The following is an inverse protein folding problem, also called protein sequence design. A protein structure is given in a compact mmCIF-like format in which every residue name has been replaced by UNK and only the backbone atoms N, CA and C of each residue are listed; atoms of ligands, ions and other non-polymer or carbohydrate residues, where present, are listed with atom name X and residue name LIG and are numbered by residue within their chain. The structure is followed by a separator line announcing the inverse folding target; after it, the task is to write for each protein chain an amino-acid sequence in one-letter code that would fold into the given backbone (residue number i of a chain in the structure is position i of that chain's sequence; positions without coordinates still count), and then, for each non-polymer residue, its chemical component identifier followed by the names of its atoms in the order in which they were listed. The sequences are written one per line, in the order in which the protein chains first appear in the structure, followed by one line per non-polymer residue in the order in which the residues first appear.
data_IF_433878088363
#
_entry.id   IF_433878088363
#
_cell.length_a   1.000
_cell.length_b   1.000
_cell.length_c   1.000
_cell.angle_alpha   90.00
_cell.angle_beta   90.00
_cell.angle_gamma   90.00
#
_symmetry.space_group_name_H-M   'P 1'
#
loop_
_entity.id
_entity.type
_entity.pdbx_description
1 polymer ?
#
# COMPACT_ATOMS: atom_id res chain seq x y z
N UNK A 1 -60.61 -11.15 12.09
CA UNK A 1 -60.19 -9.82 12.20
C UNK A 1 -59.57 -9.10 10.96
N UNK A 2 -58.85 -8.74 10.17
CA UNK A 2 -58.36 -8.18 9.59
C UNK A 2 -57.69 -6.87 10.22
N UNK A 3 -56.65 -6.76 10.37
CA UNK A 3 -55.94 -5.52 11.06
C UNK A 3 -56.25 -4.27 9.67
N UNK A 4 -56.83 -2.72 9.80
CA UNK A 4 -57.23 -2.38 9.27
C UNK A 4 -55.27 -1.82 8.65
N UNK A 5 -55.85 -2.02 6.95
CA UNK A 5 -54.44 -1.69 6.33
C UNK A 5 -53.96 -0.68 6.30
N UNK A 6 -53.93 0.62 7.02
CA UNK A 6 -53.05 1.75 7.41
C UNK A 6 -52.23 1.33 8.44
N UNK A 7 -51.92 0.37 9.66
CA UNK A 7 -51.47 -0.26 10.81
C UNK A 7 -50.24 -0.84 9.52
N UNK A 8 -50.56 -1.74 8.99
CA UNK A 8 -49.64 -2.18 8.72
C UNK A 8 -48.61 -1.78 7.42
N UNK A 9 -49.30 -0.23 6.57
CA UNK A 9 -48.46 0.49 5.90
C UNK A 9 -47.55 1.25 6.66
N UNK A 10 -47.87 1.20 8.45
CA UNK A 10 -47.47 2.70 9.43
C UNK A 10 -46.39 1.64 9.78
N UNK A 11 -46.04 0.12 10.43
CA UNK A 11 -45.43 -0.84 10.65
C UNK A 11 -44.30 -1.28 9.60
N UNK A 12 -44.77 -1.08 8.21
CA UNK A 12 -43.36 -0.83 7.13
C UNK A 12 -42.72 0.46 6.87
N UNK A 13 -43.27 1.58 6.92
CA UNK A 13 -42.48 2.89 7.09
C UNK A 13 -41.78 2.55 8.26
N UNK A 14 -42.11 2.53 9.56
CA UNK A 14 -41.38 2.52 10.39
C UNK A 14 -40.19 1.44 10.60
N UNK A 15 -40.24 0.06 10.01
CA UNK A 15 -38.97 -1.08 9.73
C UNK A 15 -38.12 0.22 8.87
N UNK A 16 -38.38 0.69 7.32
CA UNK A 16 -37.74 1.18 6.70
C UNK A 16 -37.04 2.55 7.14
N UNK A 17 -37.83 3.32 7.94
CA UNK A 17 -37.34 4.32 8.49
C UNK A 17 -36.27 4.09 9.97
N UNK A 18 -36.14 2.58 10.49
CA UNK A 18 -35.23 2.68 11.31
C UNK A 18 -34.34 1.25 10.32
N UNK A 19 -34.38 0.67 9.47
CA UNK A 19 -33.46 0.48 8.45
C UNK A 19 -32.13 1.47 8.17
N UNK A 20 -32.67 2.75 7.74
CA UNK A 20 -32.06 4.02 7.42
C UNK A 20 -31.66 4.97 8.71
N UNK A 21 -31.81 4.82 9.76
CA UNK A 21 -31.39 5.00 10.35
C UNK A 21 -29.73 4.05 11.39
N UNK A 22 -29.81 2.97 10.69
CA UNK A 22 -28.16 2.44 10.74
C UNK A 22 -27.27 3.34 10.05
N UNK A 23 -27.30 5.03 9.72
CA UNK A 23 -26.32 5.59 9.17
C UNK A 23 -24.81 5.18 10.32
N UNK A 24 -24.35 4.82 8.82
CA UNK A 24 -22.76 4.58 10.02
C UNK A 24 -21.80 6.29 10.59
N UNK A 25 -22.69 6.21 11.68
CA UNK A 25 -22.06 7.51 12.67
C UNK A 25 -20.55 6.92 13.00
N UNK A 26 -19.92 6.19 11.99
CA UNK A 26 -18.07 6.35 12.46
C UNK A 26 -17.26 7.51 11.93
N UNK A 27 -17.85 8.82 11.80
CA UNK A 27 -17.05 9.85 11.74
C UNK A 27 -16.10 10.12 13.07
N UNK A 28 -14.87 10.10 13.24
CA UNK A 28 -14.22 10.44 14.32
C UNK A 28 -14.24 11.78 14.06
N UNK A 29 -14.28 12.68 15.56
CA UNK A 29 -14.36 13.77 15.65
C UNK A 29 -12.76 14.07 16.37
N UNK A 30 -11.92 15.09 15.80
CA UNK A 30 -10.65 15.43 16.00
C UNK A 30 -10.07 15.27 17.05
N UNK A 31 -9.82 14.06 17.42
CA UNK A 31 -8.82 13.89 18.70
C UNK A 31 -7.51 12.91 18.66
N UNK A 32 -6.68 13.46 19.46
CA UNK A 32 -5.19 13.50 19.71
C UNK A 32 -4.88 11.50 18.97
N UNK A 33 -4.16 11.29 18.53
CA UNK A 33 -3.82 9.83 18.24
C UNK A 33 -3.49 8.74 19.38
N UNK A 34 -4.52 7.77 19.57
CA UNK A 34 -4.65 6.98 20.40
C UNK A 34 -3.39 6.06 20.67
N UNK A 35 -2.50 6.18 21.60
CA UNK A 35 -1.22 5.24 21.59
C UNK A 35 -1.91 4.05 22.59
N UNK A 36 -2.79 3.71 23.13
CA UNK A 36 -3.18 3.23 24.40
C UNK A 36 -2.92 1.88 23.88
N UNK A 37 -2.52 0.99 22.42
CA UNK A 37 -2.21 -0.03 22.09
C UNK A 37 -0.63 -0.35 22.78
N UNK A 38 -0.07 0.47 23.20
CA UNK A 38 1.46 0.54 23.30
C UNK A 38 1.73 -0.31 24.92
N UNK A 39 0.90 -0.41 25.55
CA UNK A 39 0.74 -1.15 26.41
C UNK A 39 1.20 -2.51 26.05
N UNK A 40 0.40 -2.96 25.43
CA UNK A 40 0.23 -4.56 24.80
C UNK A 40 1.46 -4.75 23.58
N UNK A 41 2.59 -3.72 23.17
CA UNK A 41 3.74 -3.82 22.58
C UNK A 41 4.60 -3.95 23.44
N UNK A 42 5.40 -5.12 22.85
CA UNK A 42 6.68 -5.82 23.11
C UNK A 42 7.82 -5.53 22.31
N UNK A 43 8.85 -5.44 22.50
CA UNK A 43 10.31 -5.39 21.91
C UNK A 43 10.47 -7.12 21.89
N UNK A 44 10.79 -7.56 20.48
CA UNK A 44 11.05 -9.01 20.38
C UNK A 44 12.01 -9.56 21.36
N UNK A 45 13.47 -9.05 21.69
CA UNK A 45 14.08 -9.21 22.24
C UNK A 45 13.91 -9.76 23.65
N UNK A 46 12.85 -9.21 24.68
CA UNK A 46 11.93 -9.56 25.41
C UNK A 46 10.65 -10.90 25.48
N UNK A 47 10.84 -11.43 24.39
CA UNK A 47 10.25 -12.51 24.03
C UNK A 47 10.57 -13.67 24.46
N UNK A 48 10.21 -14.56 25.04
CA UNK A 48 10.66 -16.15 24.99
C UNK A 48 11.28 -16.45 23.96
N UNK A 49 11.98 -17.81 24.10
CA UNK A 49 12.21 -18.56 23.03
C UNK A 49 11.43 -19.07 22.48
N UNK A 50 10.16 -20.00 22.71
CA UNK A 50 9.43 -20.49 22.74
C UNK A 50 7.80 -19.94 23.01
N UNK A 51 6.53 -19.56 22.26
CA UNK A 51 5.44 -19.43 22.90
C UNK A 51 4.37 -19.93 21.99
N UNK A 52 3.77 -19.93 22.92
CA UNK A 52 1.82 -20.75 21.83
C UNK A 52 1.26 -19.87 22.28
N UNK A 53 0.18 -19.62 20.60
CA UNK A 53 -1.53 -18.52 20.67
C UNK A 53 -2.28 -19.36 19.38
N UNK A 54 -3.24 -18.79 20.04
CA UNK A 54 -4.66 -19.31 19.45
C UNK A 54 -4.61 -18.81 18.05
N UNK A 55 -4.31 -17.69 17.62
CA UNK A 55 -3.74 -17.14 16.48
C UNK A 55 -2.24 -16.32 16.33
N UNK A 56 -1.79 -16.34 15.26
CA UNK A 56 -0.17 -15.36 14.88
C UNK A 56 -0.51 -15.17 13.14
N UNK A 57 -0.61 -13.81 13.44
CA UNK A 57 -0.55 -12.67 12.52
C UNK A 57 0.98 -11.74 12.08
N UNK A 58 1.31 -12.29 10.93
CA UNK A 58 2.63 -11.90 10.40
C UNK A 58 2.10 -10.72 10.00
N UNK A 59 2.94 -9.34 10.24
CA UNK A 59 2.31 -7.71 9.54
C UNK A 59 0.93 -7.35 10.61
N UNK A 60 1.56 -6.71 10.71
CA UNK A 60 0.89 -5.28 11.79
C UNK A 60 0.69 -4.35 10.73
N UNK A 61 0.19 -4.42 9.75
CA UNK A 61 -0.51 -3.51 8.66
C UNK A 61 -1.54 -3.42 8.44
N UNK A 62 -1.97 -2.68 6.94
CA UNK A 62 -3.31 -2.14 7.20
C UNK A 62 -4.25 -3.13 7.23
N UNK A 63 -4.48 -4.47 6.97
CA UNK A 63 -5.47 -5.86 7.13
C UNK A 63 -4.93 -6.60 8.28
N UNK A 64 -3.65 -6.94 8.81
CA UNK A 64 -3.55 -7.51 10.01
C UNK A 64 -3.64 -6.38 11.27
N UNK A 65 -3.65 -5.57 11.20
CA UNK A 65 -4.39 -4.93 12.88
C UNK A 65 -5.40 -5.18 13.12
N UNK A 66 -6.27 -4.51 11.94
CA UNK A 66 -8.05 -5.06 12.50
C UNK A 66 -7.98 -6.54 12.58
N UNK A 67 -7.66 -7.39 11.85
CA UNK A 67 -7.77 -8.69 11.95
C UNK A 67 -6.92 -9.51 12.97
N UNK A 68 -6.26 -8.99 13.86
CA UNK A 68 -5.92 -9.64 15.23
C UNK A 68 -6.65 -8.68 16.35
N UNK A 69 -6.68 -7.58 15.97
CA UNK A 69 -7.93 -7.19 16.82
C UNK A 69 -9.38 -7.72 17.18
N UNK A 70 -10.16 -7.80 16.26
CA UNK A 70 -10.71 -8.96 16.31
C UNK A 70 -10.85 -10.00 16.71
N UNK A 71 -9.83 -10.73 16.12
CA UNK A 71 -9.36 -12.20 16.78
C UNK A 71 -9.09 -12.26 18.50
N UNK A 72 -8.57 -11.05 18.76
CA UNK A 72 -8.30 -11.18 20.02
C UNK A 72 -9.24 -10.99 21.08
N UNK A 73 -10.56 -10.53 20.79
CA UNK A 73 -11.86 -10.66 21.57
C UNK A 73 -11.97 -11.82 22.56
N UNK A 74 -11.48 -12.65 21.81
CA UNK A 74 -11.90 -14.49 21.86
C UNK A 74 -10.84 -15.30 22.17
N UNK A 75 -9.70 -14.99 21.91
CA UNK A 75 -8.49 -15.68 21.53
C UNK A 75 -7.12 -15.15 21.60
N UNK A 76 -5.83 -15.66 21.90
CA UNK A 76 -4.47 -15.18 22.89
C UNK A 76 -4.37 -15.27 20.75
N UNK A 77 -3.73 -13.80 20.60
CA UNK A 77 -2.98 -13.56 19.33
C UNK A 77 -1.91 -12.97 19.17
N UNK A 78 -1.05 -13.49 19.30
CA UNK A 78 0.40 -12.68 18.35
C UNK A 78 0.61 -11.95 17.18
N UNK A 79 0.91 -11.04 17.38
CA UNK A 79 1.57 -9.87 15.88
C UNK A 79 2.47 -9.50 15.80
N UNK A 80 3.02 -10.27 14.42
CA UNK A 80 4.32 -9.80 14.33
C UNK A 80 4.96 -8.84 13.23
N UNK A 81 5.25 -7.94 13.55
CA UNK A 81 5.33 -6.58 13.26
C UNK A 81 6.72 -6.58 12.50
N UNK A 82 7.58 -5.85 11.52
CA UNK A 82 8.89 -5.68 11.04
C UNK A 82 9.37 -3.86 11.02
N UNK A 83 8.09 -3.35 11.27
CA UNK A 83 9.09 -1.86 11.45
C UNK A 83 9.01 -1.47 13.15
N UNK A 84 8.76 -0.37 13.12
CA UNK A 84 9.49 0.57 14.19
C UNK A 84 7.73 0.87 14.94
N UNK A 85 7.97 1.40 16.22
CA UNK A 85 6.43 1.94 16.43
C UNK A 85 6.54 3.39 15.72
N UNK A 86 5.13 4.00 16.01
CA UNK A 86 4.60 5.19 14.77
C UNK A 86 5.57 6.40 15.73
N UNK A 87 5.73 6.02 17.15
CA UNK A 87 6.50 7.86 17.62
C UNK A 87 7.97 7.44 17.55
N UNK A 88 8.71 6.55 16.82
CA UNK A 88 10.02 6.47 16.07
C UNK A 88 10.03 7.35 14.66
N UNK A 89 8.96 7.38 14.03
CA UNK A 89 8.86 8.85 13.05
C UNK A 89 7.80 9.69 13.20
N UNK A 90 8.00 10.73 13.69
CA UNK A 90 7.14 11.56 13.93
C UNK A 90 6.64 12.34 12.40
N UNK A 91 7.15 12.07 11.73
CA UNK A 91 6.62 12.70 10.27
C UNK A 91 5.34 11.41 9.79
N UNK A 92 4.99 10.22 10.60
CA UNK A 92 4.60 9.61 9.57
C UNK A 92 2.80 9.86 10.92
N UNK A 93 2.98 10.83 11.79
CA UNK A 93 1.37 11.55 12.36
C UNK A 93 1.21 12.71 11.74
N UNK A 94 1.65 12.92 10.73
CA UNK A 94 1.36 14.57 10.18
C UNK A 94 0.72 14.44 8.39
N UNK A 95 -0.17 14.70 8.25
CA UNK A 95 -0.01 15.37 6.69
C UNK A 95 0.87 15.93 6.00
N UNK A 96 1.77 16.44 6.14
CA UNK A 96 2.96 17.33 5.63
C UNK A 96 4.11 16.00 5.74
N UNK A 97 4.02 15.11 6.39
CA UNK A 97 5.11 13.94 6.44
C UNK A 97 4.87 12.76 6.03
N UNK A 98 3.37 12.74 5.19
CA UNK A 98 2.93 11.95 4.05
C UNK A 98 4.02 11.60 2.80
N UNK A 99 3.75 12.85 1.94
CA UNK A 99 4.62 12.52 0.99
C UNK A 99 6.21 12.30 1.08
N UNK A 100 6.59 12.73 2.46
CA UNK A 100 8.41 12.95 2.86
C UNK A 100 8.51 11.15 2.56
N UNK A 101 7.70 10.04 3.42
CA UNK A 101 7.50 9.01 3.56
C UNK A 101 6.98 8.32 2.47
N UNK A 102 6.82 8.24 1.80
CA UNK A 102 6.22 7.78 0.74
C UNK A 102 7.49 7.86 -0.65
N UNK A 103 8.01 8.92 -0.29
CA UNK A 103 9.42 9.45 -1.42
C UNK A 103 10.73 8.28 -0.64
N UNK A 104 10.75 7.92 0.79
CA UNK A 104 11.97 7.77 1.10
C UNK A 104 11.42 6.02 0.94
N UNK A 105 10.98 4.79 0.70
CA UNK A 105 10.46 4.09 0.49
C UNK A 105 10.56 3.74 -1.23
N UNK A 106 11.15 4.11 -2.11
CA UNK A 106 10.93 3.94 -3.53
C UNK A 106 11.63 2.64 -3.76
N UNK A 107 10.22 2.22 -4.52
CA UNK A 107 10.92 0.60 -5.15
C UNK A 107 11.00 0.48 -6.74
N UNK A 108 11.44 1.78 -6.84
CA UNK A 108 12.42 2.12 -8.48
C UNK A 108 13.86 2.69 -7.96
N UNK A 109 15.14 2.38 -8.78
CA UNK A 109 15.96 2.65 -9.45
C UNK A 109 15.85 3.57 -10.57
N UNK A 110 15.73 5.01 -10.29
CA UNK A 110 15.99 5.16 -11.85
C UNK A 110 17.59 5.43 -12.44
N UNK A 111 17.29 4.83 -13.64
CA UNK A 111 19.47 5.23 -14.47
C UNK A 111 19.76 6.48 -13.76
N UNK A 112 20.16 6.64 -12.85
CA UNK A 112 21.24 8.18 -12.75
C UNK A 112 21.99 9.10 -13.36
N UNK A 113 21.75 9.94 -13.74
CA UNK A 113 23.23 10.19 -14.60
C UNK A 113 24.19 10.09 -13.19
N UNK A 114 25.36 10.05 -14.39
CA UNK A 114 26.83 10.19 -13.78
C UNK A 114 27.07 10.49 -12.28
N UNK A 115 26.92 12.37 -12.30
CA UNK A 115 26.44 13.06 -11.35
C UNK A 115 25.58 12.92 -9.97
N UNK A 116 24.70 12.01 -10.57
CA UNK A 116 23.75 11.41 -9.52
C UNK A 116 24.28 10.37 -8.73
N UNK A 117 24.57 9.49 -9.15
CA UNK A 117 25.03 8.25 -8.81
C UNK A 117 26.57 9.07 -7.71
N UNK A 118 27.31 9.98 -8.58
CA UNK A 118 28.43 10.20 -7.41
C UNK A 118 27.89 11.13 -6.52
N UNK A 119 26.99 11.98 -6.12
CA UNK A 119 26.49 12.15 -5.03
C UNK A 119 25.77 11.61 -4.30
N UNK A 120 25.00 10.54 -4.71
CA UNK A 120 24.63 9.31 -3.75
C UNK A 120 25.80 8.54 -2.96
N UNK A 121 26.60 8.20 -3.83
CA UNK A 121 27.94 7.52 -2.79
C UNK A 121 28.61 8.58 -2.06
N UNK A 122 28.54 10.09 -2.32
CA UNK A 122 29.29 11.05 -1.72
C UNK A 122 28.34 11.38 -0.90
N UNK A 123 27.10 10.84 -0.40
CA UNK A 123 26.29 10.88 0.47
C UNK A 123 26.31 9.69 2.06
N UNK A 124 26.24 8.88 1.03
CA UNK A 124 26.60 7.54 1.72
C UNK A 124 27.83 7.81 2.40
N UNK A 125 29.12 7.94 1.98
CA UNK A 125 30.47 8.32 2.21
C UNK A 125 30.62 9.11 3.34
N UNK A 126 29.83 10.23 2.98
CA UNK A 126 29.73 11.54 4.61
C UNK A 126 29.13 11.09 5.59
N UNK A 127 28.07 9.92 5.86
CA UNK A 127 27.40 9.59 6.70
C UNK A 127 25.90 10.44 6.54
N UNK A 128 25.53 10.32 5.39
CA UNK A 128 24.19 10.76 5.16
C UNK A 128 23.88 9.81 4.27
N UNK A 129 23.48 8.51 4.67
CA UNK A 129 22.28 7.30 3.83
C UNK A 129 20.65 7.88 5.03
N UNK A 130 20.05 7.48 4.16
CA UNK A 130 18.95 7.12 4.78
C UNK A 130 18.92 6.15 5.67
N UNK A 131 18.91 7.01 6.85
CA UNK A 131 18.74 6.57 8.36
C UNK A 131 17.58 6.11 8.84
N UNK A 132 17.51 4.62 8.56
CA UNK A 132 16.10 4.25 9.10
C UNK A 132 16.16 3.76 10.28
N UNK A 133 16.91 4.64 10.93
CA UNK A 133 17.16 4.14 12.20
C UNK A 133 16.06 3.46 12.79
N UNK A 134 15.66 2.35 13.06
CA UNK A 134 14.78 1.56 13.87
C UNK A 134 14.51 -0.08 13.66
N UNK A 135 15.51 -0.95 13.84
CA UNK A 135 15.28 -2.37 13.65
C UNK A 135 14.31 -2.98 14.46
N UNK A 136 13.29 -3.29 14.00
CA UNK A 136 12.33 -4.40 14.59
C UNK A 136 12.44 -5.60 13.20
N UNK A 137 13.68 -6.43 13.90
CA UNK A 137 13.51 -7.33 12.64
C UNK A 137 12.61 -8.43 13.44
N UNK A 138 11.90 -9.09 11.70
CA UNK A 138 11.34 -10.50 11.88
C UNK A 138 11.87 -11.52 10.57
N UNK A 139 13.32 -12.52 10.43
CA UNK A 139 13.06 -13.70 9.57
C UNK A 139 12.26 -14.59 10.21
N UNK A 140 11.22 -14.29 9.08
CA UNK A 140 9.61 -15.27 9.32
C UNK A 140 9.88 -16.51 8.62
N UNK A 141 10.54 -17.61 8.75
CA UNK A 141 10.14 -19.00 8.39
C UNK A 141 9.05 -19.44 8.95
N UNK A 142 8.31 -20.21 7.99
CA UNK A 142 6.85 -21.04 8.43
C UNK A 142 7.06 -22.22 8.47
N UNK A 143 6.84 -23.61 9.78
CA UNK A 143 6.66 -24.58 9.56
C UNK A 143 6.23 -25.25 9.39
N UNK A 144 6.27 -26.34 9.08
CA UNK A 144 4.95 -27.14 8.53
C UNK A 144 5.11 -28.90 9.05
N UNK A 145 4.11 -29.47 9.02
CA UNK A 145 3.86 -30.96 9.50
C UNK A 145 3.79 -31.89 8.20
N UNK A 146 4.75 -32.76 7.65
CA UNK A 146 4.67 -33.25 6.53
C UNK A 146 3.80 -34.12 6.10
N UNK A 147 2.46 -34.80 6.62
CA UNK A 147 1.85 -36.06 6.17
C UNK A 147 0.44 -35.58 5.49
N UNK A 148 0.28 -34.18 5.93
CA UNK A 148 -0.54 -32.83 5.19
C UNK A 148 0.30 -31.57 5.58
N UNK A 149 0.67 -30.75 4.55
CA UNK A 149 1.37 -29.99 5.11
C UNK A 149 0.54 -28.94 5.68
N UNK A 150 0.48 -28.87 7.40
CA UNK A 150 -0.10 -27.85 7.89
C UNK A 150 1.29 -27.02 8.96
N UNK A 151 0.83 -25.49 8.39
CA UNK A 151 1.32 -24.73 9.53
C UNK A 151 1.42 -25.31 10.68
N UNK A 152 2.31 -24.71 11.64
CA UNK A 152 2.74 -25.18 12.93
C UNK A 152 3.37 -24.16 13.85
N UNK A 153 3.88 -22.83 12.94
CA UNK A 153 4.53 -21.68 13.82
C UNK A 153 4.86 -21.27 12.81
N UNK A 154 5.80 -20.06 13.38
CA UNK A 154 6.80 -18.90 12.90
C UNK A 154 8.58 -18.76 13.76
N UNK A 155 9.10 -19.34 12.90
CA UNK A 155 10.51 -18.90 13.37
C UNK A 155 10.67 -17.00 13.12
N UNK A 156 10.89 -16.09 13.96
CA UNK A 156 11.44 -14.61 13.83
C UNK A 156 12.65 -14.53 14.88
N UNK A 157 12.97 -13.86 14.16
CA UNK A 157 14.43 -12.77 14.97
C UNK A 157 14.57 -11.78 15.31
N UNK A 158 14.81 -11.51 16.30
CA UNK A 158 14.90 -10.29 17.11
C UNK A 158 16.19 -9.02 16.43
N UNK A 159 15.90 -8.02 17.01
CA UNK A 159 17.13 -7.03 16.40
C UNK A 159 18.23 -7.19 16.80
N UNK A 160 18.64 -7.68 18.03
CA UNK A 160 20.03 -8.29 17.95
C UNK A 160 20.61 -9.55 17.63
N UNK A 161 19.76 -10.35 16.52
CA UNK A 161 20.03 -11.59 15.62
C UNK A 161 19.81 -12.80 16.32
N UNK A 162 18.94 -12.68 17.53
CA UNK A 162 18.43 -13.76 18.10
C UNK A 162 17.14 -14.15 17.35
N UNK A 163 17.40 -15.34 17.31
CA UNK A 163 15.38 -16.50 16.73
C UNK A 163 14.92 -17.12 17.42
N UNK A 164 13.60 -16.69 17.76
CA UNK A 164 12.42 -17.34 18.40
C UNK A 164 11.55 -17.95 18.08
N UNK A 165 10.44 -18.18 18.72
CA UNK A 165 9.87 -19.76 17.86
C UNK A 165 8.37 -19.26 18.25
N UNK A 166 7.13 -19.23 17.92
CA UNK A 166 5.81 -18.71 17.99
C UNK A 166 4.95 -19.60 17.03
N UNK A 167 4.40 -20.64 18.17
CA UNK A 167 3.49 -22.26 17.84
C UNK A 167 2.87 -21.89 17.65
N UNK A 168 1.26 -22.46 16.95
CA UNK A 168 -0.18 -22.33 17.33
C UNK A 168 -0.42 -23.68 18.30
N UNK A 169 -1.73 -23.12 18.88
CA UNK A 169 -2.43 -24.15 19.64
C UNK A 169 -3.55 -25.02 19.05
N UNK A 170 -4.27 -26.27 19.25
CA UNK A 170 -5.15 -27.22 18.31
C UNK A 170 -5.78 -25.88 17.85
N UNK A 171 -6.18 -26.49 16.56
CA UNK A 171 -7.45 -25.32 15.66
C UNK A 171 -6.98 -23.58 15.44
N UNK A 172 -5.77 -23.48 15.97
CA UNK A 172 -5.13 -22.62 15.63
C UNK A 172 -5.02 -22.12 14.12
N UNK A 173 -4.33 -21.52 13.78
CA UNK A 173 -4.17 -20.41 12.32
C UNK A 173 -3.39 -19.45 12.41
N UNK A 174 -1.96 -19.42 11.06
CA UNK A 174 -1.03 -18.58 11.26
C UNK A 174 -1.84 -17.64 10.07
N UNK A 175 -1.65 -16.42 10.14
CA UNK A 175 -2.33 -15.40 8.78
C UNK A 175 -0.96 -14.59 8.47
N UNK A 176 -0.83 -14.60 7.15
CA UNK A 176 -0.13 -13.79 6.41
C UNK A 176 -0.57 -12.55 6.03
N UNK A 177 -0.40 -11.54 6.63
CA UNK A 177 -1.02 -9.54 6.43
C UNK A 177 0.62 -9.05 6.31
N UNK A 178 0.89 -9.57 5.41
CA UNK A 178 2.93 -8.78 5.43
C UNK A 178 2.58 -8.02 3.88
N UNK A 179 1.59 -7.71 3.41
CA UNK A 179 0.71 -7.22 1.92
C UNK A 179 1.21 -7.89 0.90
N UNK A 180 0.96 -7.33 -0.03
CA UNK A 180 1.54 -7.85 -1.54
C UNK A 180 2.87 -8.16 -2.13
N UNK A 181 4.26 -7.41 -1.32
CA UNK A 181 4.96 -7.87 -2.01
C UNK A 181 5.32 -9.20 -0.50
N UNK A 182 5.36 -8.89 0.99
CA UNK A 182 5.67 -9.27 1.74
C UNK A 182 4.98 -11.01 2.16
N UNK A 183 4.37 -11.09 1.53
CA UNK A 183 3.12 -12.03 1.92
C UNK A 183 3.55 -13.22 0.78
N UNK A 184 4.05 -12.90 -0.46
CA UNK A 184 3.91 -14.08 -1.42
C UNK A 184 5.86 -13.91 -1.12
N UNK A 185 6.72 -13.24 -0.84
CA UNK A 185 8.04 -13.26 -0.38
C UNK A 185 8.28 -14.99 0.69
N UNK A 186 7.20 -14.54 1.66
CA UNK A 186 7.56 -15.61 2.74
C UNK A 186 6.75 -17.17 2.60
N UNK A 187 5.54 -16.89 1.16
CA UNK A 187 5.53 -18.15 1.19
C UNK A 187 6.59 -18.90 0.33
N UNK A 188 7.01 -18.25 -0.26
CA UNK A 188 8.49 -18.67 -1.31
C UNK A 188 9.13 -19.22 -0.78
N UNK A 189 9.61 -18.43 0.22
CA UNK A 189 10.89 -18.39 1.67
C UNK A 189 10.76 -19.74 2.32
N UNK A 190 9.03 -20.33 2.69
CA UNK A 190 9.17 -21.24 3.48
C UNK A 190 8.25 -22.22 2.76
N UNK A 191 8.84 -22.48 0.98
CA UNK A 191 8.57 -23.46 0.33
C UNK A 191 7.53 -23.64 -0.20
N UNK A 192 6.87 -22.93 -0.20
CA UNK A 192 4.94 -23.04 -0.88
C UNK A 192 5.23 -21.91 -1.91
N UNK A 193 5.30 -22.65 -3.34
CA UNK A 193 5.55 -22.07 -4.41
C UNK A 193 6.16 -22.94 -5.58
N UNK A 194 6.46 -22.58 -6.52
CA UNK A 194 6.73 -23.03 -7.69
C UNK A 194 7.46 -24.37 -7.80
N UNK A 195 7.35 -25.67 -8.38
CA UNK A 195 8.12 -26.59 -7.39
C UNK A 195 9.79 -26.25 -8.52
N UNK A 196 9.76 -26.06 -10.22
CA UNK A 196 10.79 -26.32 -10.48
C UNK A 196 11.19 -24.34 -9.91
N UNK A 197 10.53 -23.62 -10.06
CA UNK A 197 11.37 -21.93 -9.33
C UNK A 197 12.29 -22.41 -7.87
N UNK A 198 11.62 -22.95 -7.00
CA UNK A 198 12.16 -23.52 -5.46
C UNK A 198 13.03 -24.48 -5.57
N UNK A 199 12.97 -25.22 -6.32
CA UNK A 199 14.49 -26.03 -6.38
C UNK A 199 15.82 -24.91 -7.17
N UNK A 200 15.39 -24.61 -8.32
CA UNK A 200 16.47 -23.63 -8.89
C UNK A 200 16.43 -23.02 -7.44
N UNK A 201 16.71 -22.35 -6.52
CA UNK A 201 16.70 -21.38 -5.05
C UNK A 201 17.58 -22.34 -4.48
N UNK A 202 17.36 -23.90 -4.29
CA UNK A 202 17.84 -24.61 -3.32
C UNK A 202 16.72 -24.64 -2.31
N UNK A 203 15.51 -23.84 -2.43
CA UNK A 203 14.51 -24.66 -0.87
C UNK A 203 13.97 -25.35 -1.30
N UNK A 204 13.99 -26.14 0.23
CA UNK A 204 12.97 -27.02 -0.13
C UNK A 204 11.71 -27.42 -0.58
N UNK A 205 11.02 -28.02 -0.94
CA UNK A 205 9.23 -27.65 -2.12
C UNK A 205 8.42 -28.21 -0.48
N UNK A 206 7.58 -27.61 -0.05
CA UNK A 206 7.28 -28.09 1.10
C UNK A 206 5.20 -28.32 0.23
N UNK A 207 4.74 -27.66 -0.78
CA UNK A 207 3.92 -27.45 -1.51
C UNK A 207 4.07 -26.57 -2.64
N UNK A 208 4.13 -27.64 -3.69
CA UNK A 208 3.95 -26.80 -4.86
C UNK A 208 2.47 -25.90 -5.04
N UNK A 209 3.03 -24.84 -5.26
CA UNK A 209 1.67 -23.66 -5.80
C UNK A 209 2.36 -22.69 -6.79
N UNK A 210 2.33 -22.80 -8.09
CA UNK A 210 2.95 -22.10 -9.37
C UNK A 210 2.59 -21.01 -9.27
N UNK A 211 1.45 -20.49 -8.58
CA UNK A 211 0.73 -19.13 -8.56
C UNK A 211 1.17 -18.07 -7.61
N UNK A 212 2.19 -18.34 -6.55
CA UNK A 212 2.69 -17.89 -5.48
C UNK A 212 3.83 -16.65 -6.23
N UNK A 213 3.74 -15.40 -5.83
CA UNK A 213 3.88 -14.72 -6.67
C UNK A 213 3.74 -14.03 -7.94
N UNK A 214 2.77 -14.72 -8.77
CA UNK A 214 2.62 -14.19 -10.28
C UNK A 214 1.28 -13.08 -9.74
N UNK A 215 0.84 -12.68 -11.15
CA UNK A 215 -0.18 -11.57 -11.23
C UNK A 215 0.19 -10.35 -10.43
N UNK A 216 1.22 -10.23 -10.16
CA UNK A 216 1.67 -9.20 -9.32
C UNK A 216 1.19 -7.68 -10.12
N UNK A 217 0.46 -6.99 -9.98
CA UNK A 217 -0.07 -5.58 -10.34
C UNK A 217 -0.14 -4.72 -9.90
N UNK A 218 0.43 -3.21 -10.45
CA UNK A 218 0.27 -1.77 -9.76
C UNK A 218 -0.53 -1.23 -10.80
N UNK A 219 -0.74 -0.37 -10.56
CA UNK A 219 -2.12 0.94 -11.03
C UNK A 219 -0.78 2.14 -11.46
N UNK A 220 -1.01 1.98 -12.86
CA UNK A 220 -0.32 3.28 -13.43
C UNK A 220 -0.59 4.33 -12.80
N UNK A 221 0.12 5.10 -12.46
CA UNK A 221 0.23 6.97 -12.48
C UNK A 221 0.94 7.35 -12.75
N UNK A 222 0.39 8.37 -13.81
CA UNK A 222 0.81 9.48 -14.64
C UNK A 222 0.29 10.83 -14.01
N UNK A 223 1.22 11.73 -14.08
CA UNK A 223 1.39 13.37 -13.07
C UNK A 223 1.29 14.05 -14.31
N UNK A 224 1.26 15.36 -13.70
CA UNK A 224 1.41 16.45 -14.33
C UNK A 224 1.69 17.55 -12.98
N UNK A 225 2.77 18.23 -12.96
CA UNK A 225 3.10 18.79 -11.71
C UNK A 225 3.08 20.66 -12.73
N UNK A 226 1.79 21.26 -11.74
CA UNK A 226 2.56 22.89 -12.32
C UNK A 226 2.86 23.36 -10.99
N UNK A 227 3.73 24.58 -11.44
CA UNK A 227 4.23 25.68 -10.82
C UNK A 227 3.24 26.32 -10.37
N UNK A 228 2.70 27.07 -9.04
CA UNK A 228 1.84 28.33 -8.99
C UNK A 228 2.50 29.46 -8.72
N UNK A 229 1.71 30.16 -9.28
CA UNK A 229 2.64 31.62 -9.34
C UNK A 229 2.52 32.81 -8.02
N UNK A 230 1.76 32.11 -7.27
CA UNK A 230 1.43 32.12 -5.75
C UNK A 230 1.89 31.30 -4.74
N UNK A 231 1.97 31.94 -3.20
CA UNK A 231 1.80 31.11 -2.15
C UNK A 231 0.87 30.34 -2.18
N UNK A 232 0.59 28.90 -2.05
CA UNK A 232 -0.23 27.89 -2.20
C UNK A 232 -0.02 26.71 -0.89
N UNK A 233 -1.18 26.38 -0.18
CA UNK A 233 -1.39 26.22 0.88
C UNK A 233 -1.36 24.76 0.69
N UNK A 234 -0.56 23.54 0.96
CA UNK A 234 0.19 22.45 1.17
C UNK A 234 -1.46 21.33 1.64
N UNK A 235 -1.78 20.70 0.63
CA UNK A 235 -3.49 20.02 0.92
C UNK A 235 -2.76 18.65 0.40
N UNK A 236 -3.63 17.74 1.27
CA UNK A 236 -3.99 16.33 0.59
C UNK A 236 -4.83 16.06 -0.45
N UNK A 237 -5.03 14.84 -1.34
CA UNK A 237 -6.09 14.59 -2.06
C UNK A 237 -7.40 14.26 -1.07
N UNK A 238 -8.59 14.94 -1.69
CA UNK A 238 -9.82 15.54 -0.52
C UNK A 238 -10.75 15.09 -2.18
N UNK A 239 -10.80 15.55 -2.83
CA UNK A 239 -11.62 15.62 -4.09
C UNK A 239 -10.89 14.48 -5.33
N UNK A 240 -12.49 13.67 -5.93
CA UNK A 240 -11.61 12.66 -6.50
C UNK A 240 -12.78 13.39 -8.01
N UNK A 241 -12.05 12.71 -9.44
CA UNK A 241 -12.77 13.27 -10.46
C UNK A 241 -12.63 11.22 -10.81
N UNK A 242 -13.89 10.52 -10.79
CA UNK A 242 -14.38 9.11 -10.76
C UNK A 242 -14.65 8.96 -12.49
N UNK A 243 -14.06 7.73 -13.13
CA UNK A 243 -14.52 7.10 -14.33
C UNK A 243 -14.75 5.89 -14.14
N UNK A 244 -15.35 5.33 -14.98
CA UNK A 244 -15.40 3.72 -15.48
C UNK A 244 -13.39 3.15 -15.61
N UNK A 245 -12.52 4.01 -16.55
CA UNK A 245 -11.50 3.92 -16.61
C UNK A 245 -10.25 4.30 -16.07
N UNK A 246 -10.24 5.51 -15.69
CA UNK A 246 -9.01 6.18 -14.61
C UNK A 246 -10.15 7.03 -13.82
N UNK A 247 -9.25 7.63 -12.83
CA UNK A 247 -9.33 8.14 -11.73
C UNK A 247 -8.59 9.03 -11.21
N UNK A 248 -8.99 10.72 -10.95
CA UNK A 248 -8.21 11.91 -11.04
C UNK A 248 -8.32 12.47 -9.55
N UNK A 249 -6.94 12.81 -9.37
CA UNK A 249 -6.71 13.54 -7.93
C UNK A 249 -5.87 14.38 -7.89
N UNK A 250 -5.79 15.31 -7.59
CA UNK A 250 -5.16 16.95 -7.34
C UNK A 250 -4.00 16.87 -5.41
N UNK A 251 -3.38 17.21 -5.17
CA UNK A 251 -2.83 17.83 -4.03
C UNK A 251 -2.24 18.64 -4.48
N UNK A 252 -1.49 19.26 -3.27
CA UNK A 252 -0.42 20.34 -2.86
C UNK A 252 0.37 20.47 -2.13
N UNK A 253 1.62 20.93 -2.99
CA UNK A 253 2.93 20.82 -1.79
C UNK A 253 3.31 22.42 -1.91
N UNK A 254 3.54 23.01 -0.43
CA UNK A 254 4.45 23.86 -0.47
C UNK A 254 6.05 23.88 -0.08
N UNK A 255 7.03 23.51 -0.96
CA UNK A 255 8.69 23.38 -0.65
C UNK A 255 9.55 24.69 -0.38
N UNK A 256 9.81 24.64 1.31
CA UNK A 256 10.79 25.50 1.28
C UNK A 256 11.80 24.83 0.47
N UNK A 257 12.79 25.78 -0.27
CA UNK A 257 14.67 25.11 -0.16
C UNK A 257 14.83 26.45 1.48
N UNK A 258 15.73 26.04 1.34
CA UNK A 258 17.48 26.70 2.34
C UNK A 258 17.46 27.36 1.60
N UNK A 259 17.51 28.31 2.58
CA UNK A 259 18.51 29.59 1.70
C UNK A 259 19.41 29.44 1.20
N UNK A 260 19.45 29.60 -0.48
CA UNK A 260 20.45 29.96 -1.04
C UNK A 260 21.34 31.03 -0.25
N UNK A 261 22.31 31.03 0.36
CA UNK A 261 23.71 32.02 0.61
C UNK A 261 23.62 32.87 -0.18
N UNK A 262 22.52 34.14 -0.58
CA UNK A 262 22.99 34.99 -1.29
C UNK A 262 24.10 35.79 -0.54
N UNK A 263 25.56 36.91 -0.57
CA UNK A 263 26.09 37.45 -0.19
C UNK A 263 25.39 38.60 0.91
N UNK A 264 25.87 38.53 2.03
CA UNK A 264 25.23 39.64 3.03
C UNK A 264 25.38 40.86 3.23
N UNK A 265 26.10 41.61 1.92
CA UNK A 265 26.31 42.53 1.64
C UNK A 265 24.98 42.97 0.92
N UNK A 266 24.20 42.52 0.49
CA UNK A 266 23.05 42.54 -0.76
C UNK A 266 21.74 42.79 -0.25
N UNK A 267 21.53 41.74 0.65
CA UNK A 267 20.52 41.53 1.46
C UNK A 267 20.21 41.20 3.07
N UNK A 268 19.82 41.85 3.91
CA UNK A 268 20.17 41.80 5.38
C UNK A 268 19.25 40.56 5.72
N UNK A 269 17.97 39.80 5.49
CA UNK A 269 17.48 38.45 5.64
C UNK A 269 17.82 37.52 4.91
N UNK A 270 17.79 36.46 5.27
CA UNK A 270 17.65 35.05 4.59
C UNK A 270 16.32 35.28 3.82
N UNK A 271 16.11 35.32 2.56
CA UNK A 271 15.03 35.26 1.93
C UNK A 271 14.75 33.04 1.45
N UNK A 272 13.26 32.81 2.09
CA UNK A 272 12.89 31.22 1.52
C UNK A 272 12.52 31.63 1.11
N UNK A 273 12.82 31.11 -0.71
CA UNK A 273 11.84 30.81 -1.47
C UNK A 273 10.90 29.81 -1.67
N UNK A 274 9.61 29.94 -1.09
CA UNK A 274 8.71 28.54 -1.04
C UNK A 274 8.73 28.65 -2.74
N UNK A 275 8.43 27.12 -3.19
CA UNK A 275 8.30 26.67 -4.42
C UNK A 275 6.41 26.28 -4.31
N UNK A 276 5.37 26.66 -4.20
CA UNK A 276 4.21 26.36 -4.68
C UNK A 276 3.79 25.22 -5.89
N UNK A 277 3.51 24.02 -5.44
CA UNK A 277 3.20 22.86 -6.22
C UNK A 277 1.90 22.45 -6.41
N UNK A 278 1.47 22.22 -7.40
CA UNK A 278 0.06 21.65 -7.79
C UNK A 278 0.52 20.26 -8.31
N UNK A 279 -0.25 19.30 -7.77
CA UNK A 279 0.58 17.82 -8.80
C UNK A 279 -1.20 17.21 -8.93
N UNK A 280 -1.65 17.12 -10.20
CA UNK A 280 -2.82 16.69 -11.00
C UNK A 280 -2.17 15.02 -11.14
N UNK A 281 -2.67 14.08 -10.89
CA UNK A 281 -2.29 12.68 -10.98
C UNK A 281 -3.48 11.65 -11.48
N UNK A 282 -3.24 10.84 -12.31
CA UNK A 282 -4.23 9.83 -12.88
C UNK A 282 -3.89 8.55 -12.18
N UNK A 283 -5.19 7.46 -11.95
CA UNK A 283 -5.03 6.01 -11.93
C UNK A 283 -5.91 5.86 -13.02
N UNK A 284 -4.87 4.56 -13.75
CA UNK A 284 -5.84 3.77 -14.44
C UNK A 284 -6.67 2.92 -13.25
N UNK A 285 -7.96 2.68 -14.09
CA UNK A 285 -8.68 1.30 -13.49
C UNK A 285 -8.27 -0.53 -14.23
N UNK A 286 -8.54 -0.81 -12.89
CA UNK A 286 -7.53 -2.52 -13.45
C UNK A 286 -6.46 -2.52 -12.25
N UNK A 287 -5.11 -2.74 -13.26
CA UNK A 287 -4.74 -2.76 -14.41
C UNK A 287 -5.12 -4.26 -14.81
N UNK A 288 -5.20 -4.50 -16.47
CA UNK A 288 -5.19 -6.07 -16.88
C UNK A 288 -3.62 -6.21 -16.99
N UNK A 289 -2.58 -5.50 -17.07
CA UNK A 289 -1.08 -5.72 -16.85
C UNK A 289 -0.59 -5.94 -15.92
N UNK A 290 0.19 -7.08 -15.22
CA UNK A 290 0.51 -7.83 -15.01
C UNK A 290 1.94 -8.58 -15.27
N UNK A 291 2.50 -8.59 -13.21
CA UNK A 291 4.03 -9.18 -13.82
C UNK A 291 4.23 -10.45 -12.70
N UNK A 292 5.25 -10.44 -11.81
CA UNK A 292 5.51 -11.18 -10.92
C UNK A 292 6.80 -10.99 -10.17
N UNK A 293 6.85 -11.47 -9.30
CA UNK A 293 7.76 -11.33 -7.74
C UNK A 293 8.32 -12.19 -7.67
N UNK A 294 9.73 -12.43 -7.46
CA UNK A 294 10.89 -13.07 -7.30
C UNK A 294 11.84 -13.08 -6.26
N UNK A 295 12.33 -13.61 -5.58
CA UNK A 295 12.84 -14.06 -4.45
C UNK A 295 14.59 -13.43 -5.04
N UNK A 296 14.90 -12.03 -4.58
CA UNK A 296 16.39 -11.79 -4.43
C UNK A 296 17.27 -12.66 -3.64
N UNK A 297 16.85 -13.00 -2.64
CA UNK A 297 17.92 -14.02 -1.49
C UNK A 297 17.01 -15.38 -1.38
N UNK A 298 17.04 -16.18 -1.55
CA UNK A 298 16.36 -17.54 -0.74
C UNK A 298 16.88 -18.13 1.04
N UNK A 299 17.53 -17.38 1.38
CA UNK A 299 17.19 -17.21 2.96
C UNK A 299 17.29 -16.02 3.69
N UNK A 300 16.95 -14.98 3.20
CA UNK A 300 17.36 -13.49 3.87
C UNK A 300 15.89 -12.71 3.41
N UNK A 301 14.74 -13.10 4.10
CA UNK A 301 13.11 -11.64 3.86
C UNK A 301 13.80 -10.65 4.17
N UNK A 302 14.93 -9.74 4.87
CA UNK A 302 15.50 -8.56 5.12
C UNK A 302 15.33 -8.46 3.63
N UNK A 303 15.94 -8.72 2.16
CA UNK A 303 16.88 -8.92 0.98
C UNK A 303 15.02 -8.16 0.23
N UNK A 304 14.87 -6.89 -0.39
CA UNK A 304 13.49 -6.88 -0.87
C UNK A 304 13.90 -8.15 -1.97
N UNK A 305 12.39 -8.04 -2.71
CA UNK A 305 12.50 -8.99 -3.68
C UNK A 305 12.46 -8.20 -4.73
N UNK A 306 12.89 -9.13 -6.42
CA UNK A 306 12.23 -8.52 -7.45
C UNK A 306 10.69 -8.07 -8.23
N UNK A 307 10.46 -7.11 -8.41
CA UNK A 307 9.18 -6.93 -8.89
C UNK A 307 8.86 -6.63 -9.99
N UNK A 308 8.43 -6.96 -10.96
CA UNK A 308 8.06 -6.54 -12.35
C UNK A 308 6.45 -6.34 -12.38
N UNK A 309 6.03 -5.18 -12.55
CA UNK A 309 4.45 -5.06 -12.96
C UNK A 309 4.21 -4.69 -14.78
N UNK A 310 5.13 -4.74 -15.29
CA UNK A 310 4.73 -4.56 -16.96
C UNK A 310 4.09 -3.58 -17.16
N UNK A 311 4.13 -2.10 -16.82
CA UNK A 311 2.79 -1.12 -17.10
C UNK A 311 2.89 -1.08 -18.86
N UNK A 312 1.48 -1.50 -18.87
CA UNK A 312 1.29 -0.73 -20.60
C UNK A 312 1.85 -1.94 -21.65
N UNK A 313 1.64 -3.40 -20.42
CA UNK A 313 2.11 -4.15 -21.56
C UNK A 313 0.79 -5.21 -22.32
N UNK A 314 -0.62 -4.76 -21.91
CA UNK A 314 -2.07 -4.20 -21.83
C UNK A 314 -2.55 -3.33 -22.49
N UNK A 315 -2.92 -3.34 -24.06
CA UNK A 315 -3.10 -2.38 -24.56
C UNK A 315 -3.91 -1.26 -23.95
N UNK A 316 -4.76 -1.91 -23.79
CA UNK A 316 -5.85 -1.36 -22.73
C UNK A 316 -5.74 -0.25 -21.83
N UNK A 317 -4.95 -0.97 -21.20
CA UNK A 317 -4.59 0.04 -19.86
C UNK A 317 -3.75 1.39 -20.51
N UNK A 318 -2.98 1.03 -21.83
CA UNK A 318 -2.38 2.49 -22.06
C UNK A 318 -3.92 3.53 -22.51
N UNK A 319 -4.44 2.48 -23.49
CA UNK A 319 -5.80 3.64 -23.83
C UNK A 319 -6.41 4.48 -22.95
N UNK A 320 -6.68 3.70 -21.58
CA UNK A 320 -7.14 4.13 -20.34
C UNK A 320 -6.35 5.48 -20.17
N UNK A 321 -5.30 5.10 -19.81
CA UNK A 321 -4.06 6.18 -19.64
C UNK A 321 -3.95 7.77 -20.57
N UNK A 322 -4.25 7.12 -21.99
CA UNK A 322 -4.35 8.44 -22.69
C UNK A 322 -5.74 9.55 -22.78
N UNK A 323 -6.36 8.47 -22.04
CA UNK A 323 -8.05 9.30 -22.06
C UNK A 323 -8.00 9.70 -20.93
N UNK A 324 -7.08 9.27 -19.70
CA UNK A 324 -7.12 10.00 -18.45
C UNK A 324 -6.14 11.28 -18.51
N UNK A 325 -5.05 11.35 -19.37
CA UNK A 325 -4.48 12.26 -19.65
C UNK A 325 -4.80 13.46 -20.74
N UNK A 326 -5.86 12.74 -21.18
CA UNK A 326 -6.33 14.26 -22.00
C UNK A 326 -7.35 14.89 -21.14
N UNK A 327 -7.97 13.54 -20.35
CA UNK A 327 -9.36 14.64 -19.22
C UNK A 327 -8.21 15.83 -18.84
N UNK A 328 -7.32 15.16 -17.95
CA UNK A 328 -6.10 16.35 -17.65
C UNK A 328 -6.37 17.59 -18.38
N UNK A 329 -5.87 17.63 -19.48
CA UNK A 329 -5.95 18.31 -21.05
C UNK A 329 -7.00 19.40 -20.50
N UNK A 330 -8.10 18.55 -20.60
CA UNK A 330 -9.70 19.30 -20.45
C UNK A 330 -9.46 20.00 -19.57
N UNK A 331 -9.31 19.96 -18.23
CA UNK A 331 -9.11 20.39 -17.08
C UNK A 331 -8.69 21.55 -16.88
N UNK A 332 -6.79 21.35 -17.36
CA UNK A 332 -6.45 22.59 -17.22
C UNK A 332 -6.97 23.87 -18.57
N UNK A 333 -7.91 23.53 -19.46
CA UNK A 333 -8.35 24.48 -20.38
C UNK A 333 -9.60 25.19 -19.48
N UNK A 334 -9.53 24.93 -18.35
CA UNK A 334 -10.90 25.24 -17.65
C UNK A 334 -10.96 26.65 -17.36
N UNK A 335 -12.11 27.42 -16.94
CA UNK A 335 -12.15 29.10 -16.36
C UNK A 335 -11.36 28.49 -15.03
N UNK A 336 -12.24 27.85 -14.52
CA UNK A 336 -11.24 27.28 -12.93
C UNK A 336 -9.51 27.36 -12.90
N UNK A 337 -9.46 26.61 -13.82
CA UNK A 337 -7.84 26.80 -14.16
C UNK A 337 -6.80 27.71 -14.19
N UNK A 338 -7.25 28.52 -15.05
CA UNK A 338 -7.43 29.95 -15.60
C UNK A 338 -6.35 31.18 -14.00
N UNK A 339 -6.42 31.48 -12.71
CA UNK A 339 -5.73 31.73 -12.16
C UNK A 339 -4.76 31.53 -11.76
N UNK A 340 -4.49 30.14 -12.03
CA UNK A 340 -3.10 29.13 -11.65
C UNK A 340 -2.12 29.63 -13.10
N UNK A 341 -2.46 30.18 -14.10
CA UNK A 341 -1.29 30.52 -14.93
C UNK A 341 -0.43 31.75 -14.97
N UNK A 342 0.37 31.21 -15.37
CA UNK A 342 1.44 32.89 -15.25
C UNK A 342 1.32 33.71 -16.56
N UNK A 343 1.86 35.03 -16.40
CA UNK A 343 1.55 36.24 -17.75
C UNK A 343 2.63 36.11 -17.89
N UNK A 344 3.15 36.33 -19.52
CA UNK A 344 4.33 36.14 -20.44
C UNK A 344 4.15 37.68 -20.54
N UNK A 345 5.24 37.95 -20.96
CA UNK A 345 5.46 39.76 -20.94
C UNK A 345 4.62 39.94 -22.51
N UNK A 346 4.81 39.01 -23.44
CA UNK A 346 3.44 39.37 -24.89
C UNK A 346 1.77 39.41 -24.39
N UNK A 347 2.03 39.22 -22.80
CA UNK A 347 0.46 39.02 -22.39
C UNK A 347 0.00 37.65 -22.62
N UNK A 348 0.45 36.81 -23.14
CA UNK A 348 0.41 35.27 -23.27
C UNK A 348 -0.04 34.62 -22.05
N UNK A 349 -0.65 33.77 -21.89
CA UNK A 349 -0.98 33.12 -20.21
C UNK A 349 -0.84 31.68 -20.37
N UNK A 350 -0.09 30.97 -19.21
CA UNK A 350 0.00 29.23 -19.73
C UNK A 350 0.41 29.19 -18.48
N UNK A 351 0.31 27.61 -18.10
CA UNK A 351 0.97 27.07 -17.04
C UNK A 351 2.82 27.21 -17.04
N UNK A 352 3.08 26.72 -16.05
CA UNK A 352 4.64 26.23 -15.85
C UNK A 352 4.75 25.11 -15.12
N UNK A 353 5.46 24.26 -15.35
CA UNK A 353 5.13 22.65 -15.15
C UNK A 353 6.64 22.77 -14.82
N UNK A 354 6.65 21.70 -13.72
CA UNK A 354 7.57 20.73 -12.99
C UNK A 354 7.95 19.22 -13.33
N UNK A 355 8.82 19.35 -14.58
CA UNK A 355 9.01 18.10 -15.11
C UNK A 355 8.10 18.12 -17.11
N UNK A 356 8.20 16.87 -17.25
CA UNK A 356 7.34 16.74 -18.32
C UNK A 356 5.90 17.20 -18.49
N UNK A 357 5.43 19.04 -19.64
CA UNK A 357 4.51 18.81 -20.14
C UNK A 357 3.47 17.99 -20.67
N UNK A 358 2.25 18.14 -20.56
CA UNK A 358 1.34 17.69 -21.51
C UNK A 358 1.72 17.68 -23.21
N UNK A 359 1.64 16.96 -23.86
CA UNK A 359 1.32 17.57 -25.54
C UNK A 359 0.67 18.30 -26.02
N UNK A 360 0.77 19.39 -26.35
CA UNK A 360 0.35 20.36 -26.71
C UNK A 360 -1.45 19.88 -27.74
N UNK A 361 -0.95 19.26 -28.80
CA UNK A 361 -1.95 18.62 -29.25
C UNK A 361 -2.64 17.60 -28.47
N UNK A 362 -3.78 17.97 -27.79
CA UNK A 362 -4.85 16.65 -27.25
C UNK A 362 -5.34 15.86 -27.77
N UNK A 363 -5.31 15.87 -29.46
CA UNK A 363 -6.09 15.00 -30.41
C UNK A 363 -4.82 13.89 -30.79
N UNK A 364 -3.41 14.01 -31.14
CA UNK A 364 -2.33 13.46 -30.81
C UNK A 364 -2.04 12.06 -30.11
N UNK A 365 -2.85 11.26 -30.53
CA UNK A 365 -2.65 9.53 -29.63
C UNK A 365 -1.41 9.15 -29.77
N UNK A 366 -0.67 8.99 -30.51
CA UNK A 366 1.01 8.97 -30.43
C UNK A 366 2.08 9.54 -29.36
N UNK A 367 1.74 11.02 -29.39
CA UNK A 367 2.78 11.98 -28.73
C UNK A 367 2.08 11.75 -27.51
N UNK A 368 0.49 11.11 -26.95
CA UNK A 368 -0.08 11.19 -25.64
C UNK A 368 0.23 9.81 -25.45
N UNK A 369 0.64 8.67 -25.75
CA UNK A 369 0.62 6.87 -25.67
C UNK A 369 2.08 7.25 -25.31
N UNK A 370 3.35 8.29 -26.00
CA UNK A 370 4.47 8.70 -26.00
C UNK A 370 4.80 9.04 -24.40
N UNK A 371 3.54 9.99 -23.85
CA UNK A 371 3.91 11.01 -22.67
C UNK A 371 3.54 9.90 -21.62
N UNK A 372 2.81 8.42 -22.04
CA UNK A 372 1.86 7.88 -20.82
C UNK A 372 3.33 6.69 -20.64
N UNK A 373 3.36 6.33 -21.15
CA UNK A 373 4.85 4.98 -21.00
C UNK A 373 6.05 6.46 -20.60
N UNK A 374 6.67 7.31 -21.12
CA UNK A 374 7.60 7.68 -20.65
C UNK A 374 7.72 8.76 -19.15
N UNK A 375 5.90 8.75 -18.33
CA UNK A 375 6.15 9.48 -17.66
C UNK A 375 5.07 8.70 -16.55
N UNK A 376 4.97 7.50 -16.32
CA UNK A 376 3.86 6.70 -15.87
C UNK A 376 5.46 6.28 -14.11
N UNK A 377 4.10 6.27 -13.45
CA UNK A 377 4.97 6.36 -11.66
C UNK A 377 4.26 4.67 -11.36
N UNK A 378 4.17 4.50 -10.17
CA UNK A 378 3.47 3.79 -9.03
C UNK A 378 2.50 4.53 -8.68
N UNK A 379 1.20 4.45 -8.49
CA UNK A 379 0.45 4.46 -7.53
C UNK A 379 0.12 4.40 -6.25
N UNK A 380 0.81 3.27 -6.15
CA UNK A 380 1.36 2.63 -4.83
C UNK A 380 0.00 2.15 -4.42
N UNK A 381 -0.78 1.54 -5.02
CA UNK A 381 -1.72 0.75 -4.80
C UNK A 381 -1.64 -0.78 -5.38
N UNK A 382 -0.37 -1.44 -5.46
CA UNK A 382 0.13 -2.95 -5.90
C UNK A 382 -0.25 -3.80 -5.22
N UNK A 383 -1.25 -4.78 -5.76
CA UNK A 383 -1.80 -5.93 -5.23
C UNK A 383 -0.91 -7.16 -6.09
N UNK A 384 -1.79 -8.00 -6.02
CA UNK A 384 -1.72 -9.63 -6.36
C UNK A 384 -0.58 -10.02 -6.24
N UNK A 385 -0.28 -11.16 -6.04
CA UNK A 385 1.07 -12.48 -5.68
C UNK A 385 0.79 -13.59 -5.42
N UNK A 386 -0.66 -13.38 -3.98
CA UNK A 386 -1.67 -14.85 -3.61
C UNK A 386 -2.75 -14.86 -3.85
N UNK A 387 -2.99 -14.33 -5.17
CA UNK A 387 -4.56 -14.08 -5.61
C UNK A 387 -5.43 -15.47 -5.02
N UNK A 388 -7.11 -15.25 -4.61
CA UNK A 388 -8.04 -15.61 -4.49
C UNK A 388 -8.69 -16.44 -5.73
N UNK A 389 -8.43 -18.00 -5.20
CA UNK A 389 -9.13 -18.96 -6.55
C UNK A 389 -7.81 -19.10 -6.75
N UNK A 390 -6.49 -18.42 -6.93
CA UNK A 390 -5.39 -19.05 -7.37
C UNK A 390 -4.11 -19.74 -6.39
N UNK A 391 -4.03 -18.82 -5.40
CA UNK A 391 -3.17 -19.39 -4.54
C UNK A 391 -3.88 -19.63 -2.76
N UNK A 392 -5.11 -18.82 -3.30
CA UNK A 392 -5.94 -18.60 -1.46
C UNK A 392 -7.67 -18.80 -1.94
N UNK A 393 -8.30 -19.85 -0.91
CA UNK A 393 -9.40 -19.96 -1.42
C UNK A 393 -10.53 -19.05 -1.29
N UNK A 394 -11.72 -19.25 -1.05
CA UNK A 394 -12.84 -18.13 -0.90
C UNK A 394 -13.02 -17.78 1.17
N UNK A 395 -12.20 -18.68 1.22
CA UNK A 395 -12.33 -18.24 2.98
C UNK A 395 -10.17 -18.01 3.11
N UNK A 396 -10.02 -17.52 2.34
CA UNK A 396 -8.21 -17.01 2.00
C UNK A 396 -7.63 -18.08 2.36
N UNK A 397 -7.84 -19.05 2.94
CA UNK A 397 -6.74 -20.32 3.43
C UNK A 397 -6.23 -20.45 1.83
N UNK A 398 -4.84 -20.86 2.07
CA UNK A 398 -3.69 -21.30 1.26
C UNK A 398 -4.26 -22.57 0.98
N UNK A 399 -4.68 -22.71 -0.57
CA UNK A 399 -4.98 -24.38 -0.38
C UNK A 399 -4.27 -25.33 -0.09
N UNK A 400 -4.04 -25.78 -0.28
CA UNK A 400 -3.67 -27.31 -0.13
C UNK A 400 -2.53 -27.14 1.02
N UNK A 401 -2.55 -26.12 1.79
CA UNK A 401 -2.04 -25.94 3.46
C UNK A 401 -2.85 -26.07 4.69
N UNK A 402 -2.85 -26.43 5.27
CA UNK A 402 -3.76 -26.62 6.65
C UNK A 402 -2.92 -25.44 7.46
N UNK A 403 -4.03 -24.72 8.18
CA UNK A 403 -3.73 -23.93 9.16
C UNK A 403 -3.04 -22.79 8.92
N UNK A 404 -3.06 -22.47 7.45
CA UNK A 404 -2.41 -21.04 7.06
C UNK A 404 -3.34 -20.21 5.91
N UNK A 405 -3.30 -19.14 5.90
CA UNK A 405 -4.08 -18.20 5.64
C UNK A 405 -3.55 -16.77 4.61
N UNK A 406 -3.78 -16.35 3.97
CA UNK A 406 -3.43 -14.83 3.39
C UNK A 406 -4.35 -13.72 3.23
N UNK A 407 -4.75 -12.15 4.03
CA UNK A 407 -5.64 -12.03 4.46
C UNK A 407 -4.28 -10.46 4.27
N UNK A 408 -4.60 -9.49 2.72
CA UNK A 408 -3.83 -8.24 2.52
C UNK A 408 -4.25 -7.98 1.13
N UNK A 409 -3.59 -7.07 1.00
CA UNK A 409 -3.90 -6.49 -0.65
C UNK A 409 -3.04 -7.98 -1.97
N UNK A 410 -2.21 -8.95 -1.20
CA UNK A 410 -1.91 -9.57 -2.34
C UNK A 410 -2.53 -11.07 -2.70
N UNK A 411 -3.88 -10.43 -2.16
CA UNK A 411 -5.15 -11.65 -2.73
C UNK A 411 -6.31 -10.86 -3.93
N UNK A 412 -5.86 -9.51 -3.90
CA UNK A 412 -6.95 -8.74 -4.92
C UNK A 412 -6.38 -9.09 -6.51
N UNK A 413 -7.22 -9.24 -7.60
CA UNK A 413 -7.41 -9.66 -8.55
C UNK A 413 -7.41 -7.88 -9.40
N UNK A 414 -8.00 -7.06 -8.75
CA UNK A 414 -8.49 -5.76 -9.05
C UNK A 414 -8.09 -4.97 -8.02
N UNK A 415 -7.41 -3.78 -8.26
CA UNK A 415 -7.64 -2.18 -6.66
C UNK A 415 -8.67 -2.12 -6.36
N UNK A 416 -9.51 -1.81 -5.08
CA UNK A 416 -10.31 -1.57 -4.82
C UNK A 416 -10.70 -0.64 -4.93
N UNK A 417 -11.57 0.02 -5.43
CA UNK A 417 -11.93 1.54 -5.88
C UNK A 417 -10.88 2.30 -5.87
N UNK A 418 -10.95 3.42 -5.62
CA UNK A 418 -9.85 4.87 -6.16
C UNK A 418 -8.74 4.48 -4.92
N UNK A 419 -9.10 4.10 -3.71
CA UNK A 419 -7.88 4.70 -2.62
C UNK A 419 -8.01 2.92 -2.04
N UNK A 420 -7.41 2.12 -2.14
CA UNK A 420 -7.68 0.85 -1.47
C UNK A 420 -8.04 0.55 0.43
N UNK A 421 -6.72 1.44 1.25
CA UNK A 421 -6.48 1.28 2.73
C UNK A 421 -8.03 1.01 2.99
N UNK A 422 -8.98 1.52 2.86
CA UNK A 422 -10.16 1.16 3.71
C UNK A 422 -10.99 -0.14 3.55
N UNK A 423 -10.56 -0.41 1.88
CA UNK A 423 -11.11 -1.61 1.70
C UNK A 423 -10.37 -2.89 2.57
N UNK A 424 -9.33 -3.04 2.76
CA UNK A 424 -7.99 -3.87 3.38
C UNK A 424 -8.16 -3.51 4.38
N UNK A 425 -8.61 -2.52 5.47
CA UNK A 425 -8.43 -2.50 6.77
C UNK A 425 -10.32 -3.34 7.05
N UNK A 426 -11.21 -3.24 6.50
CA UNK A 426 -12.67 -3.97 6.56
C UNK A 426 -12.50 -5.22 6.09
N UNK A 427 -11.56 -5.40 5.06
CA UNK A 427 -11.59 -7.46 5.14
C UNK A 427 -10.53 -7.89 6.04
N UNK A 428 -9.53 -7.25 7.02
CA UNK A 428 -9.10 -7.39 7.64
C UNK A 428 -10.46 -7.64 9.17
N UNK A 429 -10.64 -7.07 9.34
CA UNK A 429 -12.15 -7.32 10.75
C UNK A 429 -13.30 -7.84 10.14
N UNK A 430 -13.22 -8.17 8.87
CA UNK A 430 -14.38 -9.05 8.29
C UNK A 430 -13.75 -10.35 8.27
N UNK A 431 -12.79 -10.53 8.00
CA UNK A 431 -12.51 -12.15 8.15
C UNK A 431 -12.15 -12.60 9.42
N UNK A 432 -11.56 -11.69 10.06
CA UNK A 432 -11.56 -12.07 11.76
C UNK A 432 -12.97 -12.15 12.43
N UNK A 433 -13.54 -12.03 11.87
CA UNK A 433 -15.03 -11.95 12.11
C UNK A 433 -15.74 -13.33 11.96
N UNK A 434 -15.12 -13.58 10.93
CA UNK A 434 -15.74 -15.40 9.74
C UNK A 434 -15.10 -15.98 10.40
N UNK A 435 -13.71 -15.95 10.92
CA UNK A 435 -12.87 -17.20 11.76
C UNK A 435 -13.49 -17.03 12.74
N UNK A 436 -13.38 -15.93 13.64
CA UNK A 436 -14.59 -16.08 15.14
C UNK A 436 -15.94 -17.24 14.70
N UNK A 437 -16.20 -17.15 13.84
CA UNK A 437 -17.18 -18.03 13.90
C UNK A 437 -17.49 -19.37 13.25
N UNK A 438 -16.52 -19.45 12.25
CA UNK A 438 -15.85 -21.03 11.91
C UNK A 438 -15.41 -21.41 12.94
N UNK A 439 -14.30 -21.14 14.00
CA UNK A 439 -13.87 -22.05 15.70
C UNK A 439 -14.97 -22.44 16.31
N UNK A 440 -16.09 -21.69 16.21
CA UNK A 440 -17.72 -22.01 16.90
C UNK A 440 -18.21 -23.24 16.52
N UNK A 441 -18.02 -23.39 15.51
CA UNK A 441 -18.85 -24.93 14.97
C UNK A 441 -18.14 -26.14 15.45
N UNK A 442 -18.54 -26.89 15.60
CA UNK A 442 -17.93 -28.35 15.91
C UNK A 442 -17.75 -28.93 14.82
N UNK A 443 -16.82 -29.55 15.19
CA UNK A 443 -16.25 -30.58 13.78
C UNK A 443 -17.12 -31.47 13.32
N UNK A 444 -17.88 -31.67 11.85
CA UNK A 444 -18.55 -32.23 11.27
C UNK A 444 -17.59 -34.14 11.36
#
# INVERSE_FOLDING_TARGET
MALPSNLSLLLLILFSFHSQLLQVHAFTTRSDQDFSFMKSVRNAIDMASEEKYDYIVIGGGTAGCPLAATLSEKHSVLVLERGGTPGTYPNVLNVAGFFANLMQSVVFRPNLAVWQSVVKEALLEAGVGPDNGLSVILNTDIFFEMTEPSAVGVIYTDSNGKSHKALIRKRGEIILSAGAIGSPQLLLLSGVGSDTYLSSQNISVIHSQPNVGKFMADNPRNNINLVIPFPFEASSAQVVGITSDYYIEAFSLSLSFFPIPLPFSLYPSSVSTELSLASIVEKIAGPLSHGSLQLASPNDVKVAPHVGFNYFADPVDLSRCVSGVRKIGDLLNTNSMDPFKYKAFNGERGFMFLGPALPSNNSDDSAMEDYCRSTVTTFWHYHGGCLVGKVVDGDFRVMGVNSLRVVDGSTFILSPGTNPQATLMMLGRYMGLKMLRERRQPIS
#
